data_IF_347931615355
#
_entry.id   IF_347931615355
#
_cell.length_a   1.000
_cell.length_b   1.000
_cell.length_c   1.000
_cell.angle_alpha   90.00
_cell.angle_beta   90.00
_cell.angle_gamma   90.00
#
_symmetry.space_group_name_H-M   'P 1'
#
loop_
_entity.id
_entity.type
_entity.pdbx_description
1 polymer ?
#
# COMPACT_ATOMS: atom_id res chain seq x y z
N UNK A 1 34.19 17.15 12.33
CA UNK A 1 32.49 16.89 13.10
C UNK A 1 31.56 17.36 11.39
N UNK A 2 31.61 16.19 11.34
CA UNK A 2 30.07 15.55 11.73
C UNK A 2 29.20 15.33 11.09
N UNK A 3 29.21 14.98 9.92
CA UNK A 3 27.93 14.45 8.61
C UNK A 3 26.69 13.82 9.60
N UNK A 4 25.69 14.86 10.00
CA UNK A 4 24.77 14.43 10.80
C UNK A 4 24.26 12.85 9.79
N UNK A 5 24.27 12.47 10.92
CA UNK A 5 23.81 10.52 10.59
C UNK A 5 22.92 9.94 10.08
N UNK A 6 22.10 10.22 8.60
CA UNK A 6 21.02 10.27 8.38
C UNK A 6 21.05 8.14 9.09
N UNK A 7 20.42 8.08 9.58
CA UNK A 7 20.38 6.24 9.59
C UNK A 7 19.37 5.26 8.47
N UNK A 8 19.73 5.33 7.50
CA UNK A 8 18.88 4.99 6.17
C UNK A 8 18.53 3.54 7.35
N UNK A 9 17.01 3.31 7.38
CA UNK A 9 16.25 1.91 7.47
C UNK A 9 16.65 0.53 6.42
N UNK A 10 17.19 0.86 5.18
CA UNK A 10 17.25 0.19 4.15
C UNK A 10 18.78 -0.52 4.61
N UNK A 11 19.10 -1.61 4.08
CA UNK A 11 20.09 -2.33 4.09
C UNK A 11 21.13 -2.69 2.35
N UNK A 12 22.38 -2.78 2.38
CA UNK A 12 22.96 -2.87 1.14
C UNK A 12 22.86 -4.37 0.36
N UNK A 13 22.67 -3.69 -0.79
CA UNK A 13 21.73 -5.57 -1.79
C UNK A 13 23.30 -6.15 -2.11
N UNK A 14 24.77 -5.11 -1.51
CA UNK A 14 26.35 -6.43 -2.23
C UNK A 14 26.29 -7.84 -1.92
N UNK A 15 25.92 -7.66 -0.45
CA UNK A 15 26.28 -8.79 0.08
C UNK A 15 25.03 -9.96 -0.61
N UNK A 16 24.25 -9.70 -0.69
CA UNK A 16 23.45 -11.07 -1.64
C UNK A 16 23.96 -11.09 -2.83
N UNK A 17 24.66 -10.06 -4.01
CA UNK A 17 25.06 -10.29 -5.08
C UNK A 17 26.56 -11.11 -5.08
N UNK A 18 27.14 -10.68 -4.14
CA UNK A 18 28.55 -11.60 -3.80
C UNK A 18 28.17 -13.15 -3.24
N UNK A 19 26.92 -13.29 -2.66
CA UNK A 19 26.36 -14.63 -2.42
C UNK A 19 26.58 -14.16 -1.05
N UNK A 20 27.43 -13.94 -0.19
CA UNK A 20 27.56 -13.99 1.39
C UNK A 20 26.34 -13.78 1.87
N UNK A 21 24.88 -13.31 1.43
CA UNK A 21 24.17 -13.64 2.43
C UNK A 21 22.60 -13.90 1.53
N UNK A 22 22.01 -15.08 1.57
CA UNK A 22 20.45 -15.47 1.21
C UNK A 22 19.37 -13.91 1.38
N UNK A 23 18.90 -13.40 2.32
CA UNK A 23 18.00 -12.66 2.36
C UNK A 23 18.37 -11.87 3.45
N UNK A 24 17.97 -10.40 3.47
CA UNK A 24 18.46 -9.12 5.12
C UNK A 24 17.05 -9.73 5.55
N UNK A 25 15.48 -10.04 5.19
CA UNK A 25 14.48 -9.81 5.53
C UNK A 25 13.44 -11.39 4.92
N UNK A 26 13.13 -12.26 5.78
CA UNK A 26 11.87 -13.17 5.03
C UNK A 26 10.21 -12.47 5.49
N UNK A 27 9.80 -11.47 6.07
CA UNK A 27 8.62 -10.76 5.91
C UNK A 27 9.26 -9.38 5.93
N UNK A 28 8.41 -8.55 5.50
CA UNK A 28 7.94 -7.24 5.70
C UNK A 28 6.50 -6.05 6.08
N UNK A 29 6.52 -4.92 6.60
CA UNK A 29 5.57 -3.86 6.43
C UNK A 29 5.54 -3.57 4.91
N UNK A 30 4.37 -3.38 4.47
CA UNK A 30 4.06 -2.70 3.08
C UNK A 30 2.95 -1.55 3.50
N UNK A 31 3.46 -0.25 3.26
CA UNK A 31 2.16 0.66 2.82
C UNK A 31 2.08 1.19 1.26
N UNK A 32 0.88 1.53 0.66
CA UNK A 32 0.30 1.56 -0.40
C UNK A 32 -0.83 2.68 0.04
N UNK A 33 0.02 3.91 -1.25
CA UNK A 33 -0.96 4.94 -0.97
C UNK A 33 -0.52 5.59 -2.14
N UNK A 34 -0.80 5.21 -3.40
CA UNK A 34 -0.53 5.45 -4.89
C UNK A 34 -1.84 5.60 -5.36
N UNK A 35 -3.19 4.84 -5.23
CA UNK A 35 -4.72 4.76 -5.53
C UNK A 35 -5.65 4.54 -4.54
N UNK A 36 -5.23 3.53 -3.44
CA UNK A 36 -5.33 3.29 -2.15
C UNK A 36 -4.72 3.69 -1.23
N UNK A 37 -5.46 3.71 -0.07
CA UNK A 37 -4.59 4.13 0.93
C UNK A 37 -4.49 2.55 2.34
N UNK A 38 -3.32 1.83 2.24
CA UNK A 38 -3.59 0.20 2.12
C UNK A 38 -1.88 -0.03 3.41
N UNK A 39 -2.32 -0.40 4.69
CA UNK A 39 -1.29 -1.00 5.42
C UNK A 39 -1.01 -2.80 4.97
N UNK A 40 -0.22 -3.23 4.92
CA UNK A 40 -0.05 -4.63 4.26
C UNK A 40 1.46 -5.29 5.00
N UNK A 41 1.26 -6.53 5.52
CA UNK A 41 2.57 -7.76 5.67
C UNK A 41 2.38 -8.49 4.72
N UNK A 42 3.90 -9.18 4.02
CA UNK A 42 4.19 -10.21 3.77
C UNK A 42 5.08 -10.81 4.01
N UNK A 43 4.77 -11.78 3.93
CA UNK A 43 6.20 -13.19 4.11
C UNK A 43 6.14 -14.07 2.88
N UNK A 44 6.97 -15.17 2.99
CA UNK A 44 7.15 -15.66 1.39
C UNK A 44 5.69 -15.85 0.89
N UNK A 45 4.75 -16.80 1.64
CA UNK A 45 3.73 -17.68 1.75
C UNK A 45 2.41 -16.49 1.69
N UNK A 46 2.42 -15.42 2.10
CA UNK A 46 1.10 -14.84 2.45
C UNK A 46 1.45 -13.03 2.27
N UNK A 47 0.30 -12.74 1.63
CA UNK A 47 0.05 -11.41 1.70
C UNK A 47 -0.86 -10.81 2.39
N UNK A 48 -1.20 -9.89 3.50
CA UNK A 48 -2.14 -9.11 4.20
C UNK A 48 -2.24 -7.97 3.62
N UNK A 49 -3.49 -7.17 3.18
CA UNK A 49 -3.76 -5.42 2.54
C UNK A 49 -5.03 -5.33 3.26
N UNK A 50 -4.69 -4.33 4.40
CA UNK A 50 -5.84 -3.49 5.14
C UNK A 50 -5.46 -2.58 5.10
N UNK A 51 -7.27 -1.84 4.12
CA UNK A 51 -6.92 -0.62 3.46
C UNK A 51 -7.84 0.24 5.09
N UNK A 52 -7.11 1.47 4.44
CA UNK A 52 -7.65 2.48 5.73
C UNK A 52 -8.72 3.42 5.25
N UNK A 53 -9.47 2.96 4.50
CA UNK A 53 -10.78 3.66 3.53
C UNK A 53 -11.28 2.95 2.41
N UNK A 54 -12.35 2.99 1.85
CA UNK A 54 -13.39 2.41 0.63
C UNK A 54 -12.25 2.88 -0.30
N UNK A 55 -11.81 1.87 -1.53
CA UNK A 55 -11.10 2.44 -2.38
C UNK A 55 -11.88 2.74 -3.60
N UNK A 56 -11.86 3.02 -5.00
CA UNK A 56 -12.33 2.91 -6.39
C UNK A 56 -12.39 1.97 -6.95
N UNK A 57 -11.92 0.40 -6.56
CA UNK A 57 -11.99 -0.74 -7.09
C UNK A 57 -12.93 -1.70 -6.33
N UNK A 58 -13.64 -0.37 -5.35
CA UNK A 58 -14.94 -1.45 -4.42
C UNK A 58 -14.15 -2.67 -4.33
N UNK A 59 -12.90 -2.97 -3.34
CA UNK A 59 -12.19 -3.50 -2.70
C UNK A 59 -12.85 -4.08 -1.51
N UNK A 60 -12.59 -4.91 -0.83
CA UNK A 60 -13.06 -5.12 0.22
C UNK A 60 -11.93 -4.38 1.42
N UNK A 61 -12.10 -4.29 2.39
CA UNK A 61 -11.42 -3.52 3.28
C UNK A 61 -9.85 -4.98 4.06
N UNK A 62 -10.30 -5.88 3.95
CA UNK A 62 -9.51 -6.80 4.66
C UNK A 62 -9.21 -7.55 3.18
N UNK A 63 -7.98 -8.11 3.09
CA UNK A 63 -7.44 -8.84 1.60
C UNK A 63 -6.29 -9.59 1.98
N UNK A 64 -6.61 -11.22 2.17
CA UNK A 64 -5.25 -12.16 2.24
C UNK A 64 -5.14 -13.16 0.86
N UNK A 65 -4.09 -13.09 0.76
CA UNK A 65 -3.71 -14.11 -0.62
C UNK A 65 -2.60 -15.10 -0.18
N UNK A 66 -2.46 -16.51 -0.82
CA UNK A 66 -1.55 -17.15 -0.79
C UNK A 66 -0.57 -16.71 -1.82
N UNK A 67 0.46 -16.21 -1.55
CA UNK A 67 1.26 -15.86 -2.69
C UNK A 67 1.99 -17.38 -3.50
N UNK A 68 1.81 -18.72 -2.83
CA UNK A 68 2.35 -19.73 -3.25
C UNK A 68 1.45 -20.61 -4.33
N UNK A 69 0.07 -20.10 -3.68
CA UNK A 69 -0.87 -21.10 -4.58
C UNK A 69 -1.47 -20.47 -5.73
N UNK A 70 -1.67 -18.97 -5.08
CA UNK A 70 -2.40 -17.77 -5.88
C UNK A 70 -1.24 -16.66 -6.31
N UNK A 71 -0.52 -16.61 -7.01
CA UNK A 71 0.65 -16.04 -7.45
C UNK A 71 0.37 -14.64 -8.11
N UNK A 72 -1.11 -14.39 -8.81
CA UNK A 72 -1.85 -13.73 -8.97
C UNK A 72 -2.59 -12.48 -8.63
N UNK A 73 -2.41 -13.23 -6.78
CA UNK A 73 -3.26 -12.50 -6.04
C UNK A 73 -4.56 -12.55 -6.28
N UNK A 74 -5.73 -13.66 -7.45
CA UNK A 74 -6.88 -13.29 -7.83
C UNK A 74 -8.06 -13.59 -6.55
N UNK A 75 -8.28 -14.62 -5.61
CA UNK A 75 -8.62 -15.04 -4.89
C UNK A 75 -8.27 -14.75 -2.86
N UNK A 76 -9.43 -13.84 -3.06
CA UNK A 76 -9.05 -13.19 -1.66
C UNK A 76 -9.88 -14.00 -0.30
N UNK A 77 -8.77 -14.86 0.45
CA UNK A 77 -8.64 -15.78 1.29
C UNK A 77 -8.89 -15.17 2.70
N UNK A 78 -9.18 -13.97 3.02
CA UNK A 78 -9.39 -12.64 4.32
C UNK A 78 -10.66 -14.05 5.22
N UNK A 79 -11.54 -14.35 4.55
CA UNK A 79 -13.03 -14.82 5.69
C UNK A 79 -12.79 -16.14 5.83
N UNK A 80 -12.02 -17.10 4.58
CA UNK A 80 -11.78 -18.36 4.61
C UNK A 80 -10.51 -18.70 6.14
N UNK A 81 -9.84 -17.52 5.82
CA UNK A 81 -8.45 -17.53 6.80
C UNK A 81 -8.39 -16.62 7.55
N UNK A 82 -9.37 -16.41 8.92
CA UNK A 82 -9.48 -15.80 9.77
C UNK A 82 -7.92 -15.65 11.19
N UNK A 83 -7.79 -17.03 11.32
CA UNK A 83 -6.45 -16.98 11.77
C UNK A 83 -4.88 -16.75 11.55
N UNK A 84 -4.70 -16.89 9.68
CA UNK A 84 -3.95 -16.20 9.37
C UNK A 84 -4.01 -14.73 9.32
N UNK A 85 -5.13 -13.82 8.72
CA UNK A 85 -5.35 -12.63 8.72
C UNK A 85 -5.14 -12.02 10.64
N UNK A 86 -5.55 -12.52 11.51
CA UNK A 86 -5.33 -12.04 12.60
C UNK A 86 -3.49 -12.13 13.25
N UNK A 87 -2.96 -13.16 13.03
CA UNK A 87 -1.69 -13.37 12.76
C UNK A 87 -0.47 -12.19 12.17
N UNK A 88 -0.77 -11.96 11.00
CA UNK A 88 -0.31 -11.06 10.07
C UNK A 88 -0.58 -9.84 10.61
N UNK A 89 -1.47 -9.36 10.97
CA UNK A 89 -2.35 -8.00 11.23
C UNK A 89 -1.83 -8.01 12.58
N UNK A 90 -1.28 -8.34 13.64
CA UNK A 90 -1.09 -8.57 14.75
C UNK A 90 0.94 -8.10 14.29
N UNK A 91 1.50 -8.65 13.37
CA UNK A 91 2.93 -8.15 13.41
C UNK A 91 3.06 -6.64 12.18
N UNK A 92 2.06 -6.80 11.58
CA UNK A 92 1.75 -5.51 11.05
C UNK A 92 1.90 -4.47 12.26
N UNK A 93 0.88 -4.11 12.78
CA UNK A 93 0.23 -3.45 13.99
C UNK A 93 1.69 -3.50 15.08
N UNK A 94 1.92 -4.48 15.68
CA UNK A 94 3.56 -4.19 16.13
C UNK A 94 4.72 -3.70 15.72
N UNK A 95 4.64 -3.73 14.49
CA UNK A 95 5.64 -2.77 13.64
C UNK A 95 5.37 -1.64 13.35
N UNK A 96 4.19 -1.00 13.19
CA UNK A 96 3.58 0.11 13.12
C UNK A 96 3.98 0.91 14.20
N UNK A 97 3.33 0.19 15.71
CA UNK A 97 3.80 0.72 16.93
C UNK A 97 5.11 1.04 17.41
N UNK A 98 5.81 0.08 17.02
CA UNK A 98 7.55 0.26 16.97
C UNK A 98 7.90 1.36 16.47
N UNK A 99 7.43 1.26 15.21
CA UNK A 99 8.07 2.51 13.83
C UNK A 99 7.67 4.27 15.01
N UNK A 100 6.40 3.90 15.32
CA UNK A 100 5.69 5.47 15.88
C UNK A 100 6.84 5.81 17.61
N UNK A 101 7.03 4.47 18.24
CA UNK A 101 7.50 5.16 19.26
C UNK A 101 9.35 5.20 18.73
N UNK A 102 9.93 4.64 18.09
CA UNK A 102 11.16 4.82 17.68
C UNK A 102 11.31 6.12 16.70
N UNK A 103 10.29 6.89 16.25
CA UNK A 103 10.12 8.02 15.58
C UNK A 103 9.97 9.24 16.62
N UNK A 104 9.20 8.73 17.58
CA UNK A 104 8.42 9.81 17.86
C UNK A 104 7.14 10.48 17.63
N UNK A 105 6.78 10.09 16.34
CA UNK A 105 5.84 10.76 15.74
C UNK A 105 4.67 9.53 15.39
N UNK A 106 3.38 10.05 14.91
CA UNK A 106 2.40 8.76 14.49
C UNK A 106 2.85 8.44 13.12
N UNK A 107 1.77 7.71 12.89
CA UNK A 107 1.89 6.93 11.30
C UNK A 107 1.33 8.37 10.28
N UNK A 108 2.12 8.54 9.62
CA UNK A 108 1.63 9.59 8.06
C UNK A 108 0.45 8.96 7.76
N UNK A 109 0.41 7.89 7.44
CA UNK A 109 -1.25 7.49 6.71
C UNK A 109 -2.12 7.47 7.25
N UNK A 110 -1.98 8.05 8.64
CA UNK A 110 -3.51 8.18 9.55
C UNK A 110 -3.75 9.74 9.38
N UNK A 111 -2.60 10.67 9.19
CA UNK A 111 -2.87 12.02 9.10
C UNK A 111 -3.11 12.70 7.76
N UNK A 112 -2.45 12.04 6.98
CA UNK A 112 -2.37 12.51 5.26
C UNK A 112 -4.01 12.10 4.62
N UNK A 113 -5.18 13.24 5.12
CA UNK A 113 -6.44 12.88 4.69
C UNK A 113 -6.65 13.41 3.41
N UNK A 114 -6.11 14.52 2.51
CA UNK A 114 -6.20 14.88 1.17
C UNK A 114 -5.23 14.06 0.03
N UNK A 115 -4.38 13.15 0.68
CA UNK A 115 -3.74 12.31 -0.17
C UNK A 115 -3.73 12.28 -1.62
N UNK A 116 -5.09 12.28 -2.25
CA UNK A 116 -5.67 11.99 -3.23
C UNK A 116 -5.61 13.65 -4.27
N UNK A 117 -5.14 14.60 -3.24
CA UNK A 117 -4.93 15.92 -3.88
C UNK A 117 -6.39 16.71 -4.21
N UNK A 118 -7.19 16.58 -3.26
CA UNK A 118 -8.65 16.96 -3.50
C UNK A 118 -8.76 17.84 -2.42
N UNK A 119 -8.96 19.13 -2.19
CA UNK A 119 -8.62 19.72 -0.68
C UNK A 119 -9.86 19.19 0.13
N UNK A 120 -9.90 19.10 1.81
CA UNK A 120 -11.39 19.61 2.46
C UNK A 120 -12.00 17.76 2.35
N UNK A 121 -11.66 17.25 1.63
CA UNK A 121 -12.50 15.54 1.71
C UNK A 121 -12.23 14.47 2.68
N UNK A 122 -11.18 14.95 3.26
CA UNK A 122 -10.19 14.00 4.12
C UNK A 122 -10.29 12.70 3.14
N UNK A 123 -10.15 11.18 4.45
CA UNK A 123 -10.47 9.93 4.08
C UNK A 123 -11.72 10.28 3.07
N UNK A 124 -11.58 8.66 2.25
CA UNK A 124 -12.65 8.68 1.58
C UNK A 124 -13.79 7.93 2.58
N UNK A 125 -15.19 7.97 2.08
CA UNK A 125 -16.06 7.45 2.99
C UNK A 125 -17.15 6.42 2.09
N UNK A 126 -16.98 6.44 0.92
CA UNK A 126 -17.11 5.25 0.36
C UNK A 126 -15.98 5.01 -1.39
N UNK A 127 -16.36 3.97 -1.97
CA UNK A 127 -15.30 3.77 -2.88
C UNK A 127 -16.36 4.69 -3.79
N UNK A 128 -17.78 4.84 -4.41
CA UNK A 128 -17.74 6.05 -5.05
C UNK A 128 -17.28 6.75 -5.07
N UNK A 129 -17.40 7.56 -3.67
CA UNK A 129 -16.25 8.92 -3.52
C UNK A 129 -15.54 9.00 -4.12
N UNK A 130 -14.50 8.13 -3.67
CA UNK A 130 -12.94 7.28 -4.16
C UNK A 130 -12.78 7.51 -5.73
N UNK A 131 -13.97 6.58 -6.82
CA UNK A 131 -14.24 6.73 -7.62
C UNK A 131 -14.36 8.23 -8.60
N UNK A 132 -15.43 8.98 -7.89
CA UNK A 132 -15.84 9.77 -8.18
C UNK A 132 -14.85 11.51 -8.38
N UNK A 133 -14.11 11.32 -7.31
CA UNK A 133 -12.71 12.05 -6.67
C UNK A 133 -11.57 11.83 -7.93
N UNK A 134 -11.15 10.79 -7.42
CA UNK A 134 -9.79 10.16 -8.93
C UNK A 134 -9.93 10.35 -9.74
N UNK A 135 -11.28 10.49 -10.53
CA UNK A 135 -11.56 10.99 -12.37
C UNK A 135 -10.09 10.12 -12.80
N UNK A 136 -10.35 9.18 -12.94
CA UNK A 136 -9.37 8.46 -13.99
C UNK A 136 -9.59 8.86 -15.56
N UNK A 137 -10.38 9.36 -15.61
CA UNK A 137 -10.77 9.83 -16.77
C UNK A 137 -12.12 8.80 -17.39
N UNK A 138 -13.06 9.32 -18.19
CA UNK A 138 -14.01 9.11 -18.92
C UNK A 138 -13.27 8.22 -20.33
N UNK A 139 -13.47 7.22 -20.76
CA UNK A 139 -13.02 7.22 -22.02
C UNK A 139 -13.70 7.48 -22.93
N UNK A 140 -14.71 8.53 -23.21
CA UNK A 140 -14.92 9.73 -24.13
C UNK A 140 -14.61 10.57 -24.07
N UNK A 141 -13.90 10.69 -22.46
CA UNK A 141 -13.15 12.31 -22.43
C UNK A 141 -11.91 11.90 -22.96
N UNK A 142 -11.40 10.91 -22.71
CA UNK A 142 -10.03 10.42 -23.58
C UNK A 142 -9.72 10.55 -24.68
N UNK A 143 -10.97 10.06 -25.42
CA UNK A 143 -11.33 9.97 -26.96
C UNK A 143 -11.40 11.38 -27.17
N UNK A 144 -11.98 12.17 -26.51
CA UNK A 144 -11.93 13.68 -26.79
C UNK A 144 -10.59 14.90 -26.89
N UNK A 145 -10.25 14.54 -25.59
CA UNK A 145 -8.53 15.03 -25.63
C UNK A 145 -7.65 14.33 -26.72
N UNK A 146 -7.61 13.06 -27.06
CA UNK A 146 -6.84 12.89 -28.22
C UNK A 146 -7.21 13.22 -29.96
N UNK A 147 -8.62 13.07 -29.57
CA UNK A 147 -8.93 13.95 -30.73
C UNK A 147 -8.96 15.47 -31.37
N UNK A 148 -9.06 16.40 -30.08
CA UNK A 148 -8.38 17.54 -29.78
C UNK A 148 -7.02 18.24 -30.64
N UNK A 149 -6.32 16.93 -30.17
CA UNK A 149 -4.59 16.88 -30.00
C UNK A 149 -4.40 16.76 -31.56
N UNK A 150 -5.07 16.10 -31.95
CA UNK A 150 -4.83 15.98 -33.60
C UNK A 150 -5.24 16.96 -34.58
N UNK A 151 -6.13 17.86 -33.95
CA UNK A 151 -6.45 19.18 -34.94
C UNK A 151 -5.84 20.54 -34.46
N UNK A 152 -4.71 20.44 -33.80
CA UNK A 152 -3.91 21.21 -33.65
C UNK A 152 -2.36 21.38 -34.26
N UNK A 153 -2.39 19.90 -34.61
CA UNK A 153 -1.22 20.39 -35.46
C UNK A 153 -1.59 20.23 -37.12
#
# INVERSE_FOLDING_TARGET
>A
EGAGGWGFDGRSLLPMMRGEVASHDSEFYISECTWMRKHGWRTPNWKLMVALEPDFHFKPEVELFNLVEDPNEDNNLAEERPDVVDALRARMDAWIAKREAETGLPNPMLTQGDWHGAKGIGAFKSSQQAYDTLYLGDLDKAIRLQAQSREEE
#
